data_IF_129955997957
#
_entry.id   IF_129955997957
#
_cell.length_a   1.000
_cell.length_b   1.000
_cell.length_c   1.000
_cell.angle_alpha   90.00
_cell.angle_beta   90.00
_cell.angle_gamma   90.00
#
_symmetry.space_group_name_H-M   'P 1'
#
loop_
_entity.id
_entity.type
_entity.pdbx_description
1 polymer ?
#
# COMPACT_ATOMS: atom_id res chain seq x y z
N UNK A 1 -3.02 -8.60 -12.79
CA UNK A 1 -2.18 -8.23 -11.43
C UNK A 1 -1.48 -9.19 -10.75
N UNK A 2 -1.90 -10.66 -11.64
CA UNK A 2 -1.53 -11.97 -10.98
C UNK A 2 -0.44 -12.65 -11.57
N UNK A 3 0.07 -12.19 -12.24
CA UNK A 3 1.17 -13.18 -13.02
C UNK A 3 2.00 -13.60 -12.05
N UNK A 4 2.96 -14.24 -12.08
CA UNK A 4 4.29 -14.79 -11.02
C UNK A 4 4.84 -13.78 -10.46
N UNK A 5 5.00 -13.58 -9.53
CA UNK A 5 5.80 -12.53 -8.73
C UNK A 5 5.01 -10.98 -8.56
N UNK A 6 4.22 -10.62 -9.03
CA UNK A 6 2.98 -9.84 -9.27
C UNK A 6 2.64 -9.33 -7.76
N UNK A 7 2.97 -9.76 -6.44
CA UNK A 7 2.42 -9.69 -5.12
C UNK A 7 3.36 -9.66 -4.03
N UNK A 8 4.71 -9.06 -4.79
CA UNK A 8 5.37 -8.98 -3.34
C UNK A 8 4.89 -8.44 -2.01
N UNK A 9 5.22 -9.69 -1.00
CA UNK A 9 4.92 -9.12 0.45
C UNK A 9 5.59 -9.31 1.38
N UNK A 10 6.25 -8.45 2.63
CA UNK A 10 7.53 -8.58 3.22
C UNK A 10 8.28 -7.74 3.53
N UNK A 11 9.60 -7.81 3.66
CA UNK A 11 10.42 -8.90 4.73
C UNK A 11 9.79 -9.63 5.86
N UNK A 12 8.91 -8.78 6.74
CA UNK A 12 8.43 -8.82 8.02
C UNK A 12 6.40 -8.10 7.85
N UNK A 13 5.74 -8.58 9.60
CA UNK A 13 4.71 -8.23 9.26
C UNK A 13 4.32 -7.42 10.70
N UNK A 14 5.00 -6.24 10.78
CA UNK A 14 5.02 -5.57 11.81
C UNK A 14 3.37 -5.43 12.42
N UNK A 15 3.64 -5.57 13.84
CA UNK A 15 2.34 -5.94 14.62
C UNK A 15 1.81 -3.76 15.37
N UNK A 16 0.66 -4.07 15.71
CA UNK A 16 0.00 -2.88 16.35
C UNK A 16 0.72 -2.19 17.41
N UNK A 17 1.31 -3.08 18.07
CA UNK A 17 2.17 -2.12 18.91
C UNK A 17 3.73 -1.91 19.22
N UNK A 18 4.28 -1.94 17.59
CA UNK A 18 5.10 -1.79 17.13
C UNK A 18 5.00 0.08 16.00
N UNK A 19 3.65 -0.41 15.68
CA UNK A 19 3.22 0.85 14.78
C UNK A 19 1.98 1.89 15.37
N UNK A 20 2.14 2.40 15.95
CA UNK A 20 1.47 3.18 17.00
C UNK A 20 0.49 4.12 16.00
N UNK A 21 1.12 4.39 15.32
CA UNK A 21 0.23 5.29 13.64
C UNK A 21 -0.05 4.45 12.11
N UNK A 22 -0.78 3.63 11.89
CA UNK A 22 -0.69 3.29 10.67
C UNK A 22 -1.17 4.32 9.71
N UNK A 23 -1.94 5.57 10.31
CA UNK A 23 -2.22 6.15 9.55
C UNK A 23 -1.17 7.69 9.00
N UNK A 24 0.29 7.34 9.36
CA UNK A 24 0.81 8.61 9.11
C UNK A 24 1.89 7.62 9.46
N UNK A 25 2.45 6.53 7.93
CA UNK A 25 4.03 5.82 7.72
C UNK A 25 4.62 6.69 6.23
N UNK A 26 5.45 6.60 6.56
CA UNK A 26 6.17 7.54 5.12
C UNK A 26 6.91 5.97 4.38
N UNK A 27 6.49 6.48 3.33
CA UNK A 27 6.95 5.12 2.40
C UNK A 27 7.76 5.88 0.71
N UNK A 28 8.58 4.83 0.50
CA UNK A 28 8.99 5.30 -0.86
C UNK A 28 9.18 4.09 -1.41
N UNK A 29 9.93 4.52 -2.83
CA UNK A 29 9.92 3.36 -3.63
C UNK A 29 11.41 4.26 -4.52
N UNK A 30 12.53 3.56 -4.99
CA UNK A 30 13.36 3.56 -6.29
C UNK A 30 13.47 2.68 -7.32
N UNK A 31 13.78 2.89 -8.44
CA UNK A 31 14.10 2.09 -9.41
C UNK A 31 15.27 2.60 -9.98
N UNK A 32 16.11 1.63 -9.66
CA UNK A 32 17.77 1.73 -10.01
C UNK A 32 18.11 2.92 -9.66
N UNK A 33 17.92 3.24 -8.09
CA UNK A 33 18.58 3.97 -7.27
C UNK A 33 17.95 5.70 -7.67
N UNK A 34 16.97 5.97 -8.59
CA UNK A 34 16.23 6.69 -8.80
C UNK A 34 14.64 6.85 -8.12
N UNK A 35 14.40 7.77 -6.72
CA UNK A 35 13.08 7.63 -6.28
C UNK A 35 11.63 8.45 -7.62
N UNK A 36 11.22 6.87 -7.58
CA UNK A 36 10.06 7.02 -7.97
C UNK A 36 8.51 8.17 -7.27
N UNK A 37 8.93 7.76 -6.16
CA UNK A 37 7.21 7.39 -5.42
C UNK A 37 7.99 7.96 -3.77
N UNK A 38 7.68 8.75 -3.44
CA UNK A 38 7.72 8.92 -1.54
C UNK A 38 6.54 9.94 -1.24
N UNK A 39 5.76 9.31 -0.22
CA UNK A 39 4.48 9.74 0.19
C UNK A 39 4.28 9.10 2.08
N UNK A 40 3.27 9.61 2.08
CA UNK A 40 2.45 8.88 3.44
C UNK A 40 1.15 8.29 3.19
N UNK A 41 0.96 7.55 4.26
CA UNK A 41 -0.34 6.79 4.46
C UNK A 41 -1.13 8.03 4.60
N UNK A 42 -1.04 9.42 5.75
CA UNK A 42 -1.64 10.62 5.60
C UNK A 42 -1.98 10.66 4.63
N UNK A 43 -2.11 10.75 3.50
CA UNK A 43 -2.68 11.21 2.16
C UNK A 43 -3.35 10.23 1.74
N UNK A 44 -3.77 8.77 2.12
CA UNK A 44 -4.95 8.26 1.63
C UNK A 44 -6.42 8.85 1.25
N UNK A 45 -6.97 8.98 0.58
CA UNK A 45 -8.47 9.50 0.66
C UNK A 45 -9.19 8.50 1.26
N UNK A 46 -8.84 6.92 1.44
CA UNK A 46 -9.63 6.23 2.48
C UNK A 46 -8.86 5.19 3.38
N UNK A 47 -8.92 5.61 4.74
CA UNK A 47 -7.55 4.86 5.60
C UNK A 47 -7.95 3.66 5.99
N UNK A 48 -6.75 2.99 6.50
CA UNK A 48 -7.08 1.67 6.77
C UNK A 48 -8.39 1.19 7.59
N UNK A 49 -8.73 1.69 8.42
CA UNK A 49 -9.90 1.45 8.93
C UNK A 49 -11.10 1.46 8.31
N UNK A 50 -11.54 2.66 7.22
CA UNK A 50 -12.36 2.94 6.16
C UNK A 50 -12.20 1.36 4.69
N UNK A 51 -10.94 1.56 4.74
CA UNK A 51 -11.06 0.21 3.75
C UNK A 51 -11.31 -1.25 4.27
N UNK A 52 -10.87 -1.56 5.59
CA UNK A 52 -11.78 -2.53 6.24
C UNK A 52 -13.14 -2.70 6.35
N UNK A 53 -13.59 -1.20 6.87
CA UNK A 53 -14.81 -1.99 6.84
C UNK A 53 -15.47 -1.78 5.38
N UNK A 54 -15.42 -1.05 4.44
CA UNK A 54 -15.75 -1.03 3.37
C UNK A 54 -16.22 -2.22 2.92
N UNK A 55 -15.04 -3.17 2.46
CA UNK A 55 -14.64 -4.50 2.19
C UNK A 55 -15.25 -5.55 3.04
N UNK A 56 -15.63 -5.03 4.26
CA UNK A 56 -16.63 -5.83 4.92
C UNK A 56 -17.90 -6.14 4.83
N UNK A 57 -18.24 -5.47 3.81
CA UNK A 57 -19.59 -4.89 4.01
C UNK A 57 -20.03 -5.87 2.61
N UNK A 58 -19.10 -6.34 1.50
CA UNK A 58 -19.39 -6.97 0.71
C UNK A 58 -18.62 -8.66 0.82
N UNK A 59 -17.84 -8.64 1.39
CA UNK A 59 -17.50 -10.14 1.73
C UNK A 59 -16.94 -10.41 3.36
N UNK A 60 -16.80 -11.72 3.21
CA UNK A 60 -16.33 -12.18 4.79
C UNK A 60 -14.73 -11.80 5.29
N UNK A 61 -14.30 -10.92 5.99
CA UNK A 61 -12.79 -11.07 6.19
C UNK A 61 -12.41 -12.12 6.94
N UNK A 62 -10.97 -13.29 6.21
CA UNK A 62 -10.85 -14.15 7.30
C UNK A 62 -9.51 -14.05 7.86
N UNK A 63 -9.02 -14.34 8.93
CA UNK A 63 -7.84 -14.11 9.67
C UNK A 63 -6.89 -14.82 7.98
N UNK A 64 -5.37 -13.88 8.11
CA UNK A 64 -4.81 -13.98 6.99
C UNK A 64 -4.98 -13.71 5.57
N UNK A 65 -6.20 -12.51 5.61
CA UNK A 65 -6.35 -11.72 4.10
C UNK A 65 -5.82 -10.72 4.19
N UNK A 66 -4.58 -10.35 3.15
CA UNK A 66 -4.42 -9.34 2.66
C UNK A 66 -5.20 -7.97 2.30
N UNK A 67 -5.16 -7.13 2.02
CA UNK A 67 -5.59 -5.83 1.19
C UNK A 67 -4.42 -5.02 1.18
N UNK A 68 -4.14 -4.97 -0.38
CA UNK A 68 -3.50 -3.40 -0.94
C UNK A 68 -4.03 -2.60 -1.04
N UNK A 69 -3.57 -1.61 0.23
CA UNK A 69 -4.39 -0.28 0.18
C UNK A 69 -4.23 0.37 -0.66
N UNK A 70 -3.11 0.66 -1.91
CA UNK A 70 -3.69 1.44 -2.68
C UNK A 70 -1.85 1.69 -3.01
N UNK A 71 -1.81 2.54 -3.77
CA UNK A 71 -0.59 3.18 -4.23
C UNK A 71 -0.38 5.14 -4.37
N UNK A 72 0.55 5.59 -3.80
CA UNK A 72 0.52 7.02 -4.51
C UNK A 72 1.03 7.50 -5.96
N UNK A 73 0.93 8.66 -5.55
CA UNK A 73 1.73 9.07 -7.33
C UNK A 73 3.30 8.84 -7.37
N UNK A 74 3.55 8.82 -8.85
CA UNK A 74 4.77 8.28 -9.20
C UNK A 74 4.93 6.73 -9.61
N UNK A 75 3.83 6.52 -10.28
CA UNK A 75 3.72 5.00 -11.21
C UNK A 75 4.20 5.59 -12.54
N UNK A 76 5.03 4.62 -13.09
CA UNK A 76 5.24 4.73 -14.54
C UNK A 76 4.46 5.01 -15.82
N UNK A 77 3.01 5.09 -15.61
CA UNK A 77 2.23 5.24 -16.43
C UNK A 77 1.64 6.52 -16.88
N UNK A 78 1.90 6.96 -14.94
CA UNK A 78 1.71 9.14 -14.55
C UNK A 78 2.73 9.46 -15.55
N UNK A 79 3.84 9.31 -15.81
CA UNK A 79 5.35 9.60 -15.90
C UNK A 79 4.98 10.52 -17.36
N UNK A 80 5.99 11.29 -18.01
CA UNK A 80 5.81 12.10 -19.19
C UNK A 80 7.42 12.51 -19.85
N UNK A 81 8.04 10.99 -21.05
CA UNK A 81 7.04 9.87 -21.28
C UNK A 81 6.67 9.16 -19.85
N UNK A 82 5.83 8.17 -20.19
CA UNK A 82 5.57 6.84 -19.64
C UNK A 82 6.65 5.83 -19.57
N UNK A 83 7.26 5.53 -18.63
CA UNK A 83 8.13 4.51 -18.32
C UNK A 83 7.91 3.32 -17.80
#
# INVERSE_FOLDING_TARGET
KSADTFAPVGPFLASKDEIKDPGNLKMWLKVNGETRQNSSTANMIFGVATLVSYVSEFMTLLPGDIISTGTPAGVGLGMKPPQ
#
